data_IF_040170767063
#
_entry.id   IF_040170767063
#
_cell.length_a   1.000
_cell.length_b   1.000
_cell.length_c   1.000
_cell.angle_alpha   90.00
_cell.angle_beta   90.00
_cell.angle_gamma   90.00
#
_symmetry.space_group_name_H-M   'P 1'
#
loop_
_entity.id
_entity.type
_entity.pdbx_description
1 polymer ?
#
# COMPACT_ATOMS: atom_id res chain seq x y z
N UNK A 1 -42.30 -50.42 22.38
CA UNK A 1 -42.52 -48.67 22.05
C UNK A 1 -41.12 -48.48 22.13
N UNK A 2 -40.97 -47.97 20.74
CA UNK A 2 -39.59 -47.64 20.28
C UNK A 2 -38.61 -45.92 20.49
N UNK A 3 -37.59 -46.39 21.57
CA UNK A 3 -36.61 -45.28 21.22
C UNK A 3 -36.21 -44.29 20.55
N UNK A 4 -36.87 -42.98 19.97
CA UNK A 4 -36.02 -42.42 19.89
C UNK A 4 -35.01 -41.29 20.50
N UNK A 5 -34.07 -41.38 20.41
CA UNK A 5 -32.61 -40.90 20.74
C UNK A 5 -32.13 -40.13 19.96
N UNK A 6 -32.76 -38.51 20.07
CA UNK A 6 -32.49 -37.63 19.03
C UNK A 6 -30.72 -36.80 19.10
N UNK A 7 -29.95 -37.39 18.62
CA UNK A 7 -28.83 -36.88 18.72
C UNK A 7 -28.25 -35.32 18.31
N UNK A 8 -28.48 -34.60 18.96
CA UNK A 8 -27.85 -32.81 18.56
C UNK A 8 -26.90 -33.28 18.28
N UNK A 9 -26.30 -33.16 17.00
CA UNK A 9 -24.92 -32.40 16.77
C UNK A 9 -24.83 -31.20 16.76
N UNK A 10 -24.51 -30.79 17.91
CA UNK A 10 -23.51 -29.23 18.12
C UNK A 10 -22.53 -29.15 17.04
N UNK A 11 -22.45 -28.73 16.23
CA UNK A 11 -20.81 -28.17 15.44
C UNK A 11 -20.70 -27.23 16.35
N UNK A 12 -19.57 -27.77 17.37
CA UNK A 12 -18.61 -26.59 18.03
C UNK A 12 -17.34 -26.65 16.84
N UNK A 13 -17.78 -25.12 16.86
CA UNK A 13 -16.68 -24.26 15.33
C UNK A 13 -15.31 -23.97 16.10
N UNK A 14 -14.83 -24.83 16.23
CA UNK A 14 -13.53 -24.99 17.03
C UNK A 14 -12.66 -24.29 15.51
N UNK A 15 -12.55 -23.03 15.87
CA UNK A 15 -11.47 -21.61 15.11
C UNK A 15 -10.22 -23.13 15.34
N UNK A 16 -9.98 -23.80 14.02
CA UNK A 16 -8.95 -24.77 14.08
C UNK A 16 -7.86 -23.82 13.35
N UNK A 17 -6.73 -23.34 15.03
CA UNK A 17 -5.80 -22.75 14.86
C UNK A 17 -4.46 -23.44 13.50
N UNK A 18 -4.65 -22.63 12.56
CA UNK A 18 -3.75 -22.63 11.41
C UNK A 18 -4.54 -23.57 10.14
N UNK A 19 -5.71 -22.93 9.69
CA UNK A 19 -6.45 -23.02 8.51
C UNK A 19 -6.17 -22.47 7.43
N UNK A 20 -6.30 -23.11 6.62
CA UNK A 20 -5.20 -22.38 5.00
C UNK A 20 -6.39 -21.95 4.92
N UNK A 21 -6.14 -19.46 4.20
CA UNK A 21 -7.15 -18.95 4.43
C UNK A 21 -7.49 -19.37 2.62
N UNK A 22 -8.67 -18.81 2.49
CA UNK A 22 -9.12 -18.37 1.20
C UNK A 22 -9.24 -17.08 0.35
N UNK A 23 -9.33 -17.34 -0.83
CA UNK A 23 -9.75 -16.17 -1.69
C UNK A 23 -10.51 -16.54 -2.93
N UNK A 24 -11.51 -15.59 -3.19
CA UNK A 24 -12.38 -15.92 -4.27
C UNK A 24 -12.79 -17.98 -4.39
N UNK A 25 -12.96 -18.37 -2.79
CA UNK A 25 -13.59 -19.80 -2.40
C UNK A 25 -12.36 -20.46 -3.04
N UNK A 26 -10.77 -19.99 -3.32
CA UNK A 26 -9.75 -21.60 -3.17
C UNK A 26 -9.07 -21.08 -2.41
N UNK A 27 -8.61 -21.83 -2.05
CA UNK A 27 -6.95 -22.35 -0.71
C UNK A 27 -6.19 -21.74 -0.89
N UNK A 28 -5.46 -20.40 -0.56
CA UNK A 28 -4.36 -19.66 -0.87
C UNK A 28 -3.06 -20.53 -0.41
N UNK A 29 -2.22 -20.67 -1.84
CA UNK A 29 -0.79 -21.47 -1.45
C UNK A 29 0.30 -20.00 -1.04
N UNK A 30 0.16 -19.32 -1.84
CA UNK A 30 1.20 -18.26 -1.46
C UNK A 30 0.43 -16.85 -1.85
N UNK A 31 0.36 -15.56 -0.77
CA UNK A 31 0.96 -14.50 -0.94
C UNK A 31 1.91 -13.74 -1.34
N UNK A 32 2.32 -13.52 -2.69
CA UNK A 32 3.56 -12.88 -2.80
C UNK A 32 3.58 -11.24 -3.19
N UNK A 33 4.55 -11.20 -2.97
CA UNK A 33 5.06 -9.43 -2.69
C UNK A 33 6.09 -8.94 -3.40
N UNK A 34 6.03 -7.90 -4.31
CA UNK A 34 7.15 -7.13 -4.70
C UNK A 34 6.74 -5.96 -4.83
N UNK A 35 7.28 -5.10 -4.36
CA UNK A 35 8.22 -3.64 -4.25
C UNK A 35 9.03 -3.13 -4.94
N UNK A 36 8.93 -2.29 -6.29
CA UNK A 36 9.59 -1.87 -7.00
C UNK A 36 9.78 -0.37 -7.40
N UNK A 37 11.39 -0.13 -7.30
CA UNK A 37 11.64 1.10 -7.79
C UNK A 37 12.58 1.03 -8.69
N UNK A 38 12.72 1.99 -9.94
CA UNK A 38 13.45 2.19 -10.84
C UNK A 38 13.58 3.77 -11.51
N UNK A 39 14.50 4.12 -12.19
CA UNK A 39 14.80 4.91 -12.81
C UNK A 39 15.94 5.56 -14.28
N UNK A 40 14.95 5.96 -15.22
CA UNK A 40 15.60 5.96 -16.24
C UNK A 40 16.88 6.90 -16.37
N UNK A 41 18.06 7.07 -17.02
CA UNK A 41 18.96 8.12 -16.64
C UNK A 41 19.12 8.69 -18.44
N UNK A 42 19.12 9.78 -18.27
CA UNK A 42 19.46 10.47 -19.12
C UNK A 42 20.65 11.04 -19.88
N UNK A 43 21.36 9.69 -19.92
CA UNK A 43 23.00 9.16 -20.26
C UNK A 43 22.90 8.92 -21.85
N UNK A 44 24.28 9.04 -21.83
CA UNK A 44 24.72 8.00 -23.27
C UNK A 44 24.62 6.98 -23.52
N UNK A 45 24.63 6.04 -22.14
CA UNK A 45 24.45 4.55 -22.52
C UNK A 45 23.37 4.11 -22.21
N UNK A 46 21.79 4.82 -21.95
CA UNK A 46 20.77 4.27 -21.63
C UNK A 46 20.52 3.58 -20.44
N UNK A 47 21.61 4.16 -19.31
CA UNK A 47 21.66 3.72 -18.42
C UNK A 47 19.81 3.49 -17.16
N UNK A 48 19.42 1.97 -16.74
CA UNK A 48 18.49 1.79 -15.84
C UNK A 48 19.07 1.61 -14.61
N UNK A 49 18.67 1.99 -13.49
CA UNK A 49 18.98 1.83 -11.96
C UNK A 49 17.79 1.18 -11.42
N UNK A 50 17.47 0.05 -10.45
CA UNK A 50 16.44 -0.17 -9.76
C UNK A 50 16.99 -0.98 -8.59
N UNK A 51 15.65 -0.90 -7.79
CA UNK A 51 15.83 -1.95 -6.49
C UNK A 51 14.62 -2.43 -6.57
N UNK A 52 14.13 -3.63 -6.02
CA UNK A 52 13.17 -4.30 -5.62
C UNK A 52 13.15 -5.71 -4.17
N UNK A 53 12.09 -4.98 -3.45
CA UNK A 53 12.07 -6.01 -2.47
C UNK A 53 10.95 -7.29 -3.15
N UNK A 54 11.55 -8.16 -2.71
CA UNK A 54 10.74 -9.46 -3.35
C UNK A 54 10.24 -10.04 -1.59
N UNK A 55 8.92 -10.29 -0.96
CA UNK A 55 8.41 -11.18 0.49
C UNK A 55 7.71 -12.44 -0.58
N UNK A 56 7.67 -14.11 -0.09
CA UNK A 56 6.38 -14.03 0.10
C UNK A 56 6.03 -14.98 1.36
N UNK A 57 4.68 -15.25 1.50
CA UNK A 57 4.38 -16.18 2.68
C UNK A 57 3.06 -17.53 2.15
N UNK A 58 3.75 -18.21 2.38
CA UNK A 58 3.53 -20.04 1.54
C UNK A 58 2.72 -20.20 3.04
N UNK A 59 1.41 -21.19 2.81
CA UNK A 59 1.29 -22.36 3.43
C UNK A 59 2.09 -23.63 3.69
N UNK A 60 2.60 -23.59 4.83
CA UNK A 60 3.74 -24.95 4.89
C UNK A 60 2.68 -26.05 5.47
N UNK A 61 1.97 -26.67 4.20
CA UNK A 61 0.96 -28.26 5.15
C UNK A 61 1.62 -28.69 6.09
N UNK A 62 3.11 -28.97 6.30
CA UNK A 62 3.62 -29.76 7.66
C UNK A 62 3.36 -28.73 8.52
N UNK A 63 3.47 -27.78 9.10
CA UNK A 63 3.49 -27.05 10.28
C UNK A 63 2.09 -26.18 10.12
N UNK A 64 0.84 -26.42 9.32
CA UNK A 64 -0.27 -25.75 9.35
C UNK A 64 -0.42 -24.24 9.20
N UNK A 65 0.58 -23.28 8.89
CA UNK A 65 0.57 -22.14 9.01
C UNK A 65 1.16 -21.53 8.02
N UNK A 66 0.97 -20.29 8.02
CA UNK A 66 1.81 -19.43 7.04
C UNK A 66 3.24 -19.07 7.55
N UNK A 67 4.27 -19.41 5.98
CA UNK A 67 5.55 -18.73 6.94
C UNK A 67 6.32 -18.05 5.69
N UNK A 68 7.21 -17.45 6.08
CA UNK A 68 7.86 -16.51 4.84
C UNK A 68 8.98 -17.15 4.03
N UNK A 69 8.60 -17.66 2.79
CA UNK A 69 9.15 -18.73 2.27
C UNK A 69 10.42 -17.87 1.84
N UNK A 70 10.37 -16.54 1.52
CA UNK A 70 11.40 -16.13 0.76
C UNK A 70 11.05 -14.62 1.23
N UNK A 71 12.18 -13.82 1.42
CA UNK A 71 12.60 -12.61 1.68
C UNK A 71 13.99 -12.34 1.21
N UNK A 72 14.09 -11.30 0.19
CA UNK A 72 15.54 -10.83 -0.62
C UNK A 72 15.26 -9.04 -0.98
N UNK A 73 16.44 -8.80 -0.96
CA UNK A 73 16.26 -6.85 -1.97
C UNK A 73 17.25 -7.70 -2.94
N UNK A 74 16.88 -7.34 -4.26
CA UNK A 74 18.05 -6.77 -5.68
C UNK A 74 17.90 -5.29 -6.04
N UNK A 75 19.12 -5.56 -6.05
CA UNK A 75 19.44 -4.11 -6.06
C UNK A 75 20.42 -4.17 -7.94
N UNK A 76 19.85 -3.46 -9.20
CA UNK A 76 20.80 -3.95 -10.75
C UNK A 76 20.74 -2.42 -11.53
N UNK A 77 21.67 -2.66 -12.33
CA UNK A 77 21.86 -1.75 -13.29
C UNK A 77 21.84 -2.22 -14.78
N UNK A 78 21.27 -1.31 -15.47
CA UNK A 78 21.29 -1.95 -17.02
C UNK A 78 21.63 -0.81 -17.81
N UNK A 79 22.26 -1.01 -18.86
CA UNK A 79 23.18 -0.06 -19.92
C UNK A 79 22.27 -0.63 -21.35
N UNK A 80 21.91 0.34 -21.94
CA UNK A 80 21.50 -0.56 -23.60
C UNK A 80 22.77 -0.05 -24.12
N UNK A 81 23.87 0.89 -24.72
CA UNK A 81 25.01 0.91 -25.17
C UNK A 81 26.62 1.27 -24.16
N UNK A 82 27.00 0.25 -23.84
CA UNK A 82 26.68 -1.20 -24.22
C UNK A 82 25.96 -1.63 -23.31
N UNK A 83 25.27 -2.92 -24.20
CA UNK A 83 24.09 -3.98 -23.36
C UNK A 83 24.69 -4.78 -21.80
N UNK A 84 24.80 -4.14 -20.69
CA UNK A 84 24.96 -4.41 -19.65
C UNK A 84 24.40 -5.01 -18.60
N UNK A 85 24.11 -5.80 -17.71
CA UNK A 85 23.33 -5.98 -16.33
C UNK A 85 24.53 -6.27 -15.57
N UNK A 86 24.25 -5.81 -14.37
CA UNK A 86 24.40 -6.29 -13.43
C UNK A 86 23.56 -6.24 -12.03
N UNK A 87 23.45 -7.18 -11.02
CA UNK A 87 22.50 -7.76 -10.30
C UNK A 87 23.13 -7.78 -9.08
N UNK A 88 22.85 -7.36 -8.27
CA UNK A 88 23.25 -7.34 -6.79
C UNK A 88 22.20 -8.15 -5.70
N UNK A 89 22.25 -9.05 -5.52
CA UNK A 89 20.91 -10.23 -4.20
C UNK A 89 21.28 -10.42 -3.28
N UNK A 90 20.58 -9.46 -2.17
CA UNK A 90 20.37 -9.72 -0.46
C UNK A 90 19.44 -10.43 -0.02
N UNK A 91 19.66 -11.77 0.43
CA UNK A 91 18.65 -12.34 0.95
C UNK A 91 18.13 -12.39 2.46
N UNK A 92 17.89 -11.79 3.48
CA UNK A 92 17.07 -11.64 4.32
C UNK A 92 17.11 -13.38 5.15
N UNK A 93 17.87 -14.36 5.16
CA UNK A 93 18.22 -15.44 5.77
C UNK A 93 17.35 -15.45 7.21
N UNK A 94 17.57 -14.32 7.96
CA UNK A 94 17.39 -14.87 9.10
C UNK A 94 15.25 -14.83 9.05
N UNK A 95 14.41 -14.25 8.32
CA UNK A 95 13.39 -14.35 8.36
C UNK A 95 12.60 -15.23 7.84
N UNK A 96 13.45 -16.05 6.93
CA UNK A 96 12.96 -17.19 6.24
C UNK A 96 12.46 -18.12 7.05
N UNK A 97 11.26 -18.93 7.00
CA UNK A 97 11.05 -20.20 7.77
C UNK A 97 10.29 -19.23 9.31
N UNK A 98 10.18 -18.25 9.49
CA UNK A 98 9.55 -17.68 10.66
C UNK A 98 7.67 -17.60 10.03
N UNK A 99 7.18 -17.98 11.09
CA UNK A 99 5.62 -17.82 11.45
C UNK A 99 5.55 -16.26 10.43
N UNK A 100 4.17 -16.70 9.98
CA UNK A 100 3.31 -14.90 9.85
C UNK A 100 2.08 -14.96 10.81
N UNK A 101 1.94 -14.26 11.28
CA UNK A 101 0.11 -13.69 11.51
C UNK A 101 -0.77 -14.17 10.95
N UNK A 102 -1.74 -14.97 10.82
CA UNK A 102 -2.88 -14.97 9.90
C UNK A 102 -4.00 -14.24 9.64
N UNK A 103 -4.15 -12.98 10.78
CA UNK A 103 -4.67 -12.68 10.57
C UNK A 103 -4.26 -11.14 9.62
N UNK A 104 -3.36 -10.97 10.01
CA UNK A 104 -2.24 -10.28 8.73
C UNK A 104 -2.81 -10.32 7.20
N UNK A 105 -2.56 -12.03 6.80
CA UNK A 105 -2.69 -12.34 5.67
C UNK A 105 -4.15 -12.39 5.30
N UNK A 106 -4.90 -12.83 6.09
CA UNK A 106 -6.43 -12.44 5.67
C UNK A 106 -7.19 -11.48 5.90
N UNK A 107 -6.58 -10.36 6.46
CA UNK A 107 -7.22 -8.91 6.43
C UNK A 107 -6.66 -8.45 4.91
N UNK A 108 -5.21 -8.60 4.92
CA UNK A 108 -5.03 -8.01 3.33
C UNK A 108 -5.67 -8.63 2.17
N UNK A 109 -6.62 -10.08 2.54
CA UNK A 109 -7.19 -10.92 1.33
C UNK A 109 -8.07 -10.49 1.32
N UNK A 110 -8.86 -10.38 2.50
CA UNK A 110 -10.01 -9.48 2.39
C UNK A 110 -10.53 -8.13 2.00
N UNK A 111 -9.45 -7.25 2.41
CA UNK A 111 -9.20 -5.78 1.47
C UNK A 111 -9.17 -5.88 0.17
N UNK A 112 -8.07 -6.73 -0.41
CA UNK A 112 -8.25 -7.16 -1.70
C UNK A 112 -9.80 -7.36 -2.70
N UNK A 113 -10.59 -8.14 -2.20
CA UNK A 113 -11.61 -8.54 -2.62
C UNK A 113 -12.40 -7.61 -2.23
N UNK A 114 -12.58 -6.47 -1.63
CA UNK A 114 -13.45 -5.75 -1.41
C UNK A 114 -13.12 -3.74 -1.76
N UNK A 115 -14.02 -3.52 -2.75
CA UNK A 115 -14.21 -2.17 -3.88
C UNK A 115 -14.99 -1.56 -2.69
N UNK A 116 -14.36 -0.01 -2.09
CA UNK A 116 -15.25 0.78 -1.99
C UNK A 116 -15.56 2.15 -2.39
N UNK A 117 -16.89 3.06 -3.03
CA UNK A 117 -17.08 4.03 -3.31
C UNK A 117 -15.72 5.02 -2.60
N UNK A 118 -15.44 5.93 -3.68
CA UNK A 118 -14.44 7.06 -3.08
C UNK A 118 -15.16 7.99 -2.09
N UNK A 119 -16.70 8.11 -2.19
CA UNK A 119 -18.10 8.70 -1.12
C UNK A 119 -17.78 8.36 0.33
N UNK A 120 -17.54 7.02 0.50
CA UNK A 120 -17.43 6.46 1.49
C UNK A 120 -16.26 5.78 2.09
N UNK A 121 -14.76 6.25 1.58
CA UNK A 121 -13.02 6.54 2.04
C UNK A 121 -13.18 7.03 3.00
N UNK A 122 -13.86 7.93 3.70
CA UNK A 122 -14.27 8.23 4.78
C UNK A 122 -14.22 7.44 5.94
N UNK A 123 -15.43 6.46 5.15
CA UNK A 123 -15.18 5.46 6.90
C UNK A 123 -14.50 4.58 6.81
N UNK A 124 -13.69 3.90 6.11
CA UNK A 124 -12.23 3.60 6.05
C UNK A 124 -11.21 4.03 7.06
N UNK A 125 -11.01 5.36 7.31
CA UNK A 125 -9.98 6.49 8.04
C UNK A 125 -10.40 5.97 9.05
N UNK A 126 -9.47 6.10 10.19
CA UNK A 126 -9.30 6.51 11.38
C UNK A 126 -8.79 7.99 12.29
N UNK A 127 -10.04 8.93 11.55
CA UNK A 127 -9.78 10.37 12.07
C UNK A 127 -9.03 10.64 13.28
N UNK A 128 -9.01 9.52 14.48
CA UNK A 128 -8.62 9.94 15.37
C UNK A 128 -6.92 9.82 15.56
N UNK A 129 -7.11 8.38 14.84
CA UNK A 129 -5.03 7.88 14.54
C UNK A 129 -4.88 9.23 13.42
N UNK A 130 -5.25 9.42 11.94
CA UNK A 130 -4.98 10.71 11.62
C UNK A 130 -4.36 11.89 11.85
N UNK A 131 -5.51 12.42 13.47
CA UNK A 131 -5.28 13.82 14.13
C UNK A 131 -3.58 13.85 14.41
N UNK A 132 -3.05 12.47 14.98
CA UNK A 132 -2.35 12.53 15.43
C UNK A 132 -0.69 12.70 14.84
N UNK A 133 -1.17 12.47 13.23
CA UNK A 133 -0.32 12.90 12.67
C UNK A 133 -0.16 14.30 11.81
N UNK A 134 -1.29 14.94 11.85
CA UNK A 134 -1.45 16.41 11.43
C UNK A 134 -1.54 17.34 12.42
N UNK A 135 -0.16 17.43 12.42
CA UNK A 135 0.60 18.09 13.55
C UNK A 135 1.09 19.65 13.21
N UNK A 136 0.99 21.00 13.54
CA UNK A 136 1.87 22.29 13.40
C UNK A 136 3.42 21.65 12.61
N UNK A 137 4.08 20.45 13.43
CA UNK A 137 5.08 20.37 13.27
C UNK A 137 5.64 19.62 11.76
N UNK A 138 4.59 18.45 11.53
CA UNK A 138 4.52 17.87 10.40
C UNK A 138 3.69 18.64 8.90
N UNK A 139 2.99 19.74 9.73
CA UNK A 139 2.39 20.56 8.75
C UNK A 139 4.08 21.68 8.02
N UNK A 140 4.85 22.32 9.13
CA UNK A 140 6.20 22.99 8.57
C UNK A 140 6.87 21.71 7.94
N UNK A 141 6.66 20.96 8.53
CA UNK A 141 8.39 19.66 7.37
C UNK A 141 7.47 19.51 6.03
N UNK A 142 6.22 19.30 5.85
CA UNK A 142 5.92 19.28 4.96
C UNK A 142 6.01 20.51 3.94
N UNK A 143 5.53 21.71 4.59
CA UNK A 143 6.17 22.89 3.96
C UNK A 143 7.27 23.42 3.25
N UNK A 144 8.39 22.51 4.13
CA UNK A 144 9.84 22.90 4.03
C UNK A 144 10.33 22.28 2.94
N UNK A 145 9.80 20.63 2.78
CA UNK A 145 9.61 19.60 1.36
C UNK A 145 9.52 20.32 0.64
N UNK A 146 8.35 21.47 0.49
CA UNK A 146 8.02 21.89 -1.00
C UNK A 146 8.76 23.12 -1.04
N UNK A 147 9.46 23.43 -0.36
CA UNK A 147 9.98 24.96 -0.21
C UNK A 147 9.36 25.89 -0.07
N UNK A 148 7.96 25.88 0.35
CA UNK A 148 7.05 27.15 1.00
C UNK A 148 7.22 27.66 2.15
N UNK A 149 8.14 27.31 2.91
CA UNK A 149 8.01 27.46 4.58
C UNK A 149 8.52 28.53 5.12
N UNK A 150 9.12 29.21 4.40
CA UNK A 150 9.19 30.85 4.12
C UNK A 150 7.75 31.80 4.24
N UNK A 151 6.50 31.38 3.58
CA UNK A 151 4.74 31.70 3.48
C UNK A 151 4.74 32.13 5.24
N UNK A 152 5.31 31.29 6.34
CA UNK A 152 4.68 30.71 7.28
C UNK A 152 5.82 32.14 8.25
N UNK A 153 6.79 32.85 7.76
CA UNK A 153 7.58 33.03 8.59
C UNK A 153 7.59 34.51 9.26
N UNK A 154 7.11 35.34 9.97
CA UNK A 154 6.69 36.66 10.62
C UNK A 154 6.58 37.89 9.48
N UNK A 155 7.97 37.30 8.77
CA UNK A 155 8.08 38.73 7.39
C UNK A 155 6.97 38.71 6.51
N UNK A 156 6.07 37.74 6.15
CA UNK A 156 4.97 37.39 5.38
C UNK A 156 3.41 36.28 6.27
N UNK A 157 3.93 36.75 7.12
CA UNK A 157 2.06 36.33 8.03
C UNK A 157 2.75 36.52 9.14
N UNK A 158 1.19 36.85 9.98
CA UNK A 158 1.45 37.14 11.74
C UNK A 158 1.05 35.79 12.06
N UNK A 159 1.33 36.19 13.37
CA UNK A 159 0.72 34.86 14.09
C UNK A 159 -0.58 34.43 14.15
N UNK A 160 -1.31 35.27 14.15
CA UNK A 160 -2.84 35.04 14.01
C UNK A 160 -3.39 34.14 12.58
N UNK A 161 -2.71 34.66 11.57
CA UNK A 161 -3.09 34.04 10.03
C UNK A 161 -2.60 32.87 9.94
N UNK A 162 -1.44 33.00 11.14
CA UNK A 162 -0.66 31.25 10.60
C UNK A 162 -1.39 30.08 11.60
N UNK A 163 -2.14 30.91 12.56
CA UNK A 163 -2.69 30.01 13.68
C UNK A 163 -4.27 29.65 13.08
N UNK A 164 -4.68 30.50 12.48
CA UNK A 164 -5.91 30.25 11.03
C UNK A 164 -5.63 29.59 9.97
N UNK A 165 -4.38 29.46 9.54
CA UNK A 165 -4.24 28.42 8.70
C UNK A 165 -3.60 26.78 9.17
N UNK A 166 -3.09 26.59 10.16
CA UNK A 166 -2.89 25.09 10.72
C UNK A 166 -4.11 24.88 11.42
N UNK A 167 -4.66 25.49 12.19
CA UNK A 167 -6.60 24.78 12.44
C UNK A 167 -7.23 24.36 11.56
N UNK A 168 -7.33 25.22 10.20
CA UNK A 168 -7.77 24.99 9.08
C UNK A 168 -7.25 23.60 8.66
N UNK A 169 -6.11 23.37 8.46
CA UNK A 169 -5.45 22.49 7.91
C UNK A 169 -5.41 21.21 8.54
N UNK A 170 -5.74 21.04 10.25
CA UNK A 170 -5.85 19.97 11.18
C UNK A 170 -7.75 19.71 10.96
N UNK A 171 -8.43 20.48 10.42
CA UNK A 171 -9.90 20.35 10.12
C UNK A 171 -9.89 18.91 9.40
N UNK A 172 -11.07 17.98 10.14
CA UNK A 172 -11.44 16.97 9.70
C UNK A 172 -12.41 16.90 8.61
N UNK A 173 -12.78 18.15 8.54
CA UNK A 173 -13.72 18.34 7.20
C UNK A 173 -13.09 18.58 6.30
N UNK A 174 -11.58 19.54 6.33
CA UNK A 174 -10.78 20.01 5.18
C UNK A 174 -10.09 18.43 5.11
N UNK A 175 -10.24 17.05 5.85
CA UNK A 175 -9.43 16.33 5.67
C UNK A 175 -10.84 15.18 4.52
N UNK A 176 -11.73 15.21 5.39
CA UNK A 176 -13.13 14.62 4.02
C UNK A 176 -13.36 14.96 2.82
N UNK A 177 -12.86 16.17 2.43
CA UNK A 177 -12.80 17.09 0.82
C UNK A 177 -11.76 16.38 0.80
N UNK A 178 -10.46 16.23 1.19
CA UNK A 178 -9.37 15.50 0.29
C UNK A 178 -10.03 14.59 0.17
N UNK A 179 -10.04 13.55 0.92
CA UNK A 179 -10.42 11.90 0.45
C UNK A 179 -11.09 11.74 -0.93
N UNK A 180 -12.30 12.44 -0.80
CA UNK A 180 -13.54 12.55 -1.73
C UNK A 180 -12.77 13.05 -3.41
N UNK A 181 -12.09 14.23 -3.24
CA UNK A 181 -11.40 14.84 -4.58
C UNK A 181 -10.40 14.12 -5.10
N UNK A 182 -9.65 13.66 -3.85
CA UNK A 182 -7.82 13.40 -4.62
C UNK A 182 -7.99 12.03 -4.92
N UNK A 183 -8.91 11.11 -4.61
CA UNK A 183 -8.94 9.64 -5.02
C UNK A 183 -9.86 9.45 -5.97
N UNK A 184 -10.32 10.47 -7.34
CA UNK A 184 -10.99 10.49 -8.39
C UNK A 184 -10.58 9.65 -9.21
N UNK A 185 -10.74 8.77 -9.72
CA UNK A 185 -10.77 7.79 -10.39
C UNK A 185 -10.75 8.06 -12.00
N UNK A 186 -11.09 9.04 -12.36
CA UNK A 186 -11.62 9.32 -13.89
C UNK A 186 -10.47 9.53 -14.77
N UNK A 187 -9.18 9.67 -14.10
CA UNK A 187 -7.59 10.09 -15.22
C UNK A 187 -6.52 9.07 -14.57
N UNK A 188 -5.53 9.10 -15.63
CA UNK A 188 -4.56 8.21 -15.43
C UNK A 188 -3.42 9.05 -16.28
N UNK A 189 -2.22 8.84 -15.39
CA UNK A 189 -0.74 9.49 -15.70
C UNK A 189 -0.15 8.28 -16.03
N UNK A 190 0.02 8.14 -17.31
CA UNK A 190 1.60 7.20 -17.50
C UNK A 190 2.90 8.28 -17.37
N UNK A 191 3.62 7.26 -16.39
CA UNK A 191 5.16 7.63 -16.17
C UNK A 191 6.20 6.63 -16.70
N UNK A 192 6.72 7.37 -17.74
CA UNK A 192 7.53 5.93 -18.59
C UNK A 192 9.25 6.15 -18.34
N UNK A 193 9.73 7.00 -18.00
CA UNK A 193 11.01 7.36 -17.29
C UNK A 193 11.13 6.62 -15.95
N UNK A 194 10.19 6.49 -15.22
CA UNK A 194 10.20 6.16 -13.61
C UNK A 194 9.33 4.96 -13.43
N UNK A 195 10.06 3.80 -12.81
CA UNK A 195 8.96 2.88 -12.37
C UNK A 195 9.08 3.11 -10.54
N UNK A 196 7.63 2.90 -10.40
CA UNK A 196 7.21 3.37 -8.59
C UNK A 196 6.48 2.23 -8.08
N UNK A 197 6.15 1.13 -7.92
CA UNK A 197 5.02 0.08 -8.00
C UNK A 197 5.28 -1.20 -6.77
N UNK A 198 3.94 -1.50 -6.34
CA UNK A 198 4.08 -2.10 -5.44
C UNK A 198 2.79 -3.46 -6.06
N UNK A 199 3.21 -4.60 -6.27
CA UNK A 199 2.71 -5.05 -7.30
C UNK A 199 2.48 -7.06 -6.07
N UNK A 200 0.70 -6.65 -5.62
CA UNK A 200 0.53 -8.70 -4.91
C UNK A 200 -0.39 -9.72 -5.94
N UNK A 201 0.65 -10.74 -5.70
CA UNK A 201 -0.08 -12.06 -5.96
C UNK A 201 -0.72 -13.04 -5.25
N UNK A 202 -1.65 -13.41 -5.38
CA UNK A 202 -2.55 -14.06 -4.97
C UNK A 202 -2.21 -15.99 -5.56
N UNK A 203 -1.49 -16.74 -5.40
CA UNK A 203 -1.40 -17.53 -6.10
C UNK A 203 -2.24 -18.96 -4.97
N UNK A 204 -2.98 -20.04 -6.11
CA UNK A 204 -4.03 -20.87 -5.60
C UNK A 204 -3.39 -22.06 -6.09
N UNK A 205 -4.13 -23.29 -5.95
CA UNK A 205 -3.74 -24.67 -7.04
C UNK A 205 -4.79 -25.06 -8.09
N UNK A 206 -5.20 -23.60 -8.53
CA UNK A 206 -5.88 -23.40 -9.95
C UNK A 206 -5.78 -21.75 -9.87
N UNK A 207 -5.60 -20.97 -9.79
CA UNK A 207 -5.48 -19.47 -10.17
C UNK A 207 -4.41 -18.79 -9.41
N UNK A 208 -4.16 -17.72 -10.15
CA UNK A 208 -3.29 -16.52 -9.83
C UNK A 208 -4.23 -15.35 -9.52
N UNK A 209 -4.24 -14.24 -8.58
CA UNK A 209 -4.75 -12.85 -8.94
C UNK A 209 -3.55 -12.04 -8.29
N UNK A 210 -3.57 -11.00 -9.70
CA UNK A 210 -2.21 -10.04 -9.69
C UNK A 210 -3.35 -8.41 -9.49
N UNK A 211 -2.60 -7.86 -8.23
CA UNK A 211 -2.95 -6.44 -7.79
C UNK A 211 -1.82 -5.73 -7.96
N UNK A 212 -2.05 -4.23 -8.96
CA UNK A 212 -1.01 -3.45 -8.67
C UNK A 212 -1.27 -2.24 -7.93
N UNK A 213 -0.73 -1.38 -7.44
CA UNK A 213 -0.63 -0.09 -6.90
C UNK A 213 0.89 0.99 -6.91
N UNK A 214 0.93 1.62 -7.93
CA UNK A 214 1.74 2.22 -8.64
C UNK A 214 1.56 4.28 -8.75
N UNK A 215 2.80 4.63 -8.10
CA UNK A 215 2.75 5.80 -8.53
C UNK A 215 2.35 6.74 -10.49
N UNK A 216 1.33 7.59 -10.29
CA UNK A 216 1.84 8.55 -9.48
C UNK A 216 0.38 8.32 -8.61
N UNK A 217 -0.02 7.90 -8.39
CA UNK A 217 -1.52 7.37 -7.59
C UNK A 217 -1.05 8.25 -5.80
N UNK A 218 -2.04 8.49 -5.03
CA UNK A 218 -1.72 8.87 -4.01
C UNK A 218 -1.70 7.81 -3.22
N UNK A 219 -0.55 7.38 -2.37
CA UNK A 219 -0.48 6.19 -1.54
C UNK A 219 -1.13 5.34 -1.94
N UNK A 220 -0.35 4.85 -3.99
CA UNK A 220 -0.49 3.78 -4.62
C UNK A 220 -2.38 3.36 -4.55
N UNK A 221 -3.06 4.52 -4.35
CA UNK A 221 -4.36 3.90 -4.53
C UNK A 221 -5.21 4.76 -6.15
N UNK A 222 -6.36 4.22 -6.73
CA UNK A 222 -6.65 3.06 -6.45
C UNK A 222 -5.42 1.67 -6.68
N UNK A 223 -5.51 0.38 -6.35
CA UNK A 223 -5.45 -0.59 -6.22
C UNK A 223 -5.81 -0.95 -8.21
N UNK A 224 -4.85 -1.59 -8.77
CA UNK A 224 -5.54 -2.32 -10.37
C UNK A 224 -5.32 -3.95 -9.94
N UNK A 225 -6.72 -4.26 -10.19
CA UNK A 225 -6.76 -5.78 -10.32
C UNK A 225 -6.73 -6.16 -11.96
N UNK A 226 -5.68 -7.18 -12.11
CA UNK A 226 -5.08 -7.67 -13.41
C UNK A 226 -5.90 -8.64 -13.76
N UNK A 227 -6.33 -9.69 -12.93
CA UNK A 227 -6.72 -10.82 -13.02
C UNK A 227 -7.66 -11.69 -13.95
N UNK A 228 -8.46 -10.60 -14.26
CA UNK A 228 -9.29 -10.97 -15.24
C UNK A 228 -8.64 -10.30 -16.82
N UNK A 229 -7.58 -11.28 -17.66
CA UNK A 229 -7.06 -11.09 -18.98
C UNK A 229 -8.18 -10.95 -20.26
N UNK A 230 -9.29 -10.95 -19.89
CA UNK A 230 -10.20 -10.76 -20.95
C UNK A 230 -10.68 -9.13 -21.20
N UNK A 231 -10.43 -8.19 -19.97
CA UNK A 231 -10.29 -6.58 -20.02
C UNK A 231 -9.19 -6.20 -20.41
N UNK A 232 -9.78 -5.20 -21.91
CA UNK A 232 -8.82 -4.18 -21.71
C UNK A 232 -8.30 -3.34 -21.12
N UNK A 233 -8.61 -3.16 -20.44
CA UNK A 233 -8.60 -2.00 -18.70
C UNK A 233 -8.65 -2.51 -17.49
N UNK A 234 -7.78 -2.69 -16.71
CA UNK A 234 -7.29 -2.89 -15.39
C UNK A 234 -8.66 -2.44 -14.47
N UNK A 235 -9.04 -3.18 -13.22
CA UNK A 235 -10.31 -2.83 -12.60
C UNK A 235 -9.52 -2.06 -11.38
N UNK A 236 -10.18 -1.08 -11.16
CA UNK A 236 -9.34 -0.19 -9.85
C UNK A 236 -10.30 -0.28 -8.90
N UNK A 237 -9.48 -0.89 -7.77
CA UNK A 237 -9.98 -1.13 -6.77
C UNK A 237 -9.77 -0.32 -5.81
N UNK A 238 -10.33 0.71 -4.85
CA UNK A 238 -10.42 1.81 -3.99
C UNK A 238 -10.68 1.35 -2.69
N UNK A 239 -10.05 0.59 -1.82
CA UNK A 239 -9.31 0.53 -0.57
C UNK A 239 -8.34 1.01 0.36
N UNK A 240 -8.25 1.70 1.09
CA UNK A 240 -7.29 2.46 1.86
C UNK A 240 -7.15 1.11 3.00
N UNK A 241 -7.57 0.24 3.62
CA UNK A 241 -7.19 -0.84 4.12
C UNK A 241 -6.33 -1.74 3.68
N UNK A 242 -6.20 -1.67 2.52
CA UNK A 242 -5.24 -2.83 1.56
C UNK A 242 -4.02 -2.18 1.80
N UNK A 243 -3.78 -0.88 2.31
CA UNK A 243 -2.60 0.30 2.22
C UNK A 243 -2.13 -0.42 3.91
N UNK A 244 -2.91 -0.14 4.72
CA UNK A 244 -2.99 -0.76 6.33
C UNK A 244 -2.70 -2.17 6.35
N UNK A 245 -3.49 -2.73 5.99
CA UNK A 245 -2.87 -4.53 6.08
C UNK A 245 -1.58 -4.65 5.34
N UNK A 246 -1.02 -4.34 4.02
CA UNK A 246 0.51 -4.29 3.87
C UNK A 246 1.48 -3.88 5.30
N UNK A 247 1.26 -2.21 5.68
CA UNK A 247 2.26 -1.92 6.42
C UNK A 247 2.64 -2.67 7.92
N UNK A 248 1.49 -3.41 8.34
CA UNK A 248 1.44 -4.06 8.92
C UNK A 248 2.23 -5.91 8.95
N UNK A 249 1.79 -6.15 7.65
CA UNK A 249 2.20 -7.79 7.45
C UNK A 249 3.62 -7.73 6.56
N UNK A 250 4.39 -5.66 5.78
CA UNK A 250 5.68 -6.01 5.49
C UNK A 250 6.64 -5.97 6.67
N UNK A 251 7.93 -6.40 6.54
CA UNK A 251 8.98 -5.89 7.51
C UNK A 251 9.31 -4.33 7.46
N UNK A 252 9.88 -3.95 8.33
CA UNK A 252 9.85 -2.20 8.47
C UNK A 252 10.85 -1.64 7.42
N UNK A 253 11.79 -2.19 6.89
CA UNK A 253 12.63 -2.04 5.60
C UNK A 253 12.49 -2.12 4.30
N UNK A 254 11.12 -3.01 4.58
CA UNK A 254 10.61 -3.00 3.23
C UNK A 254 10.26 -1.89 2.03
N UNK A 255 11.06 -2.18 0.91
CA UNK A 255 10.98 -0.93 -0.22
C UNK A 255 9.41 -0.38 -0.26
N UNK A 256 9.14 0.77 -0.20
CA UNK A 256 8.00 1.53 -0.58
C UNK A 256 6.78 1.73 0.50
N UNK A 257 7.39 0.53 1.74
CA UNK A 257 6.39 0.68 2.31
C UNK A 257 6.02 2.01 3.17
N UNK A 258 6.76 3.03 3.61
CA UNK A 258 6.76 4.21 3.89
C UNK A 258 5.72 4.63 3.08
N UNK A 259 5.61 4.97 1.58
CA UNK A 259 4.61 5.60 0.98
C UNK A 259 3.40 4.95 0.81
N UNK A 260 2.83 3.95 1.63
CA UNK A 260 1.57 3.64 1.77
C UNK A 260 1.34 3.20 3.09
N UNK A 261 1.44 4.41 4.07
CA UNK A 261 1.38 4.35 5.49
C UNK A 261 0.05 5.97 5.61
N UNK A 262 -0.04 5.88 6.90
CA UNK A 262 -0.69 6.94 7.08
C UNK A 262 -0.16 7.88 7.14
N UNK A 263 1.11 8.06 7.42
CA UNK A 263 2.22 9.11 7.36
C UNK A 263 2.27 9.86 5.64
N UNK A 264 2.70 9.02 5.13
CA UNK A 264 2.34 9.13 3.89
C UNK A 264 0.89 9.81 3.65
N UNK A 265 -0.45 9.51 3.96
CA UNK A 265 -1.71 10.04 3.37
C UNK A 265 -1.38 11.16 4.04
N UNK A 266 -1.18 11.49 5.19
CA UNK A 266 -1.44 12.76 5.50
C UNK A 266 -0.23 13.60 4.91
N UNK A 267 1.17 13.49 4.47
CA UNK A 267 1.76 13.94 4.01
C UNK A 267 1.36 14.49 2.53
N UNK A 268 0.45 13.81 1.46
CA UNK A 268 -0.13 13.83 0.68
C UNK A 268 -1.31 14.97 0.80
N UNK A 269 -2.08 14.77 1.70
CA UNK A 269 -2.80 15.63 1.91
C UNK A 269 -2.71 17.28 2.61
N UNK A 270 -1.13 17.38 3.33
CA UNK A 270 -1.03 18.74 3.37
C UNK A 270 -0.84 19.01 2.22
N UNK A 271 0.20 18.69 1.19
CA UNK A 271 0.66 19.28 -0.05
C UNK A 271 -0.61 19.39 -0.77
N UNK A 272 -1.78 18.20 -0.84
CA UNK A 272 -2.99 18.99 -1.79
C UNK A 272 -3.78 20.20 -1.16
N UNK A 273 -3.52 20.27 0.40
CA UNK A 273 -4.07 21.81 1.47
C UNK A 273 -3.41 22.83 0.86
N UNK A 274 -1.95 22.62 0.64
CA UNK A 274 -1.15 24.12 -0.25
C UNK A 274 -1.30 24.13 -1.81
N UNK A 275 -1.63 23.02 -2.09
CA UNK A 275 -1.91 23.40 -3.63
C UNK A 275 -3.35 23.92 -3.47
N UNK A 276 -4.43 23.76 -3.32
CA UNK A 276 -5.66 24.30 -3.27
C UNK A 276 -5.85 25.77 -2.46
N UNK A 277 -4.90 26.17 -2.25
CA UNK A 277 -4.41 27.16 -1.84
C UNK A 277 -3.82 28.20 -2.61
N UNK A 278 -3.12 27.38 -3.52
CA UNK A 278 -2.13 28.37 -4.39
C UNK A 278 -0.90 28.92 -3.81
N UNK A 279 -0.81 27.88 -2.73
CA UNK A 279 0.92 28.31 -2.33
C UNK A 279 1.73 27.53 -2.74
N UNK A 280 2.63 27.68 -3.89
CA UNK A 280 3.55 27.52 -4.86
C UNK A 280 4.84 28.62 -4.96
N UNK A 281 6.06 27.22 -4.81
CA UNK A 281 6.65 27.71 -5.68
C UNK A 281 6.62 29.65 -6.79
#
# INVERSE_FOLDING_TARGET
MKNTLTLIFTILSYSVFGQQLQFNGQLVDTVFIKSHRSVYQFDDKGTTKGIADIISFTFDSNQNQYVIHQFYRDEYRRTFKPDTITLETNVYKSEIGKETDLNKIESLLTALSTNVSNRNLFTQVDTTELKVFITEKQIRKVAKRNDIAWQFKRRYSTKEQNDEFFNSCKSMDTLKIYLKERFDTSGYVIVTDYSNIINIWISTSTAEYRFEGKYPNPVKQPWYNHSDTSLTLEQPILNLKINQSLSELLPKNFLLKETISNEALVNDYITWYFERREMKY
#
